data_IF_156682043117
#
_entry.id   IF_156682043117
#
_cell.length_a   1.000
_cell.length_b   1.000
_cell.length_c   1.000
_cell.angle_alpha   90.00
_cell.angle_beta   90.00
_cell.angle_gamma   90.00
#
_symmetry.space_group_name_H-M   'P 1'
#
loop_
_entity.id
_entity.type
_entity.pdbx_description
1 polymer ?
#
# COMPACT_ATOMS: atom_id res chain seq x y z
N UNK A 1 -16.40 22.38 25.80
CA UNK A 1 -15.58 21.01 25.55
C UNK A 1 -15.80 20.49 24.46
N UNK A 2 -14.90 20.81 22.95
CA UNK A 2 -14.95 19.86 21.75
C UNK A 2 -14.66 18.85 22.26
N UNK A 3 -15.36 17.78 21.74
CA UNK A 3 -14.86 16.63 21.82
C UNK A 3 -13.88 16.17 20.50
N UNK A 4 -12.14 15.95 21.09
CA UNK A 4 -11.65 15.59 20.14
C UNK A 4 -12.09 14.49 19.31
N UNK A 5 -12.23 14.45 17.99
CA UNK A 5 -12.66 13.70 16.87
C UNK A 5 -11.68 12.22 17.18
N UNK A 6 -11.78 11.27 17.39
CA UNK A 6 -11.41 10.16 17.46
C UNK A 6 -10.37 9.88 16.54
N UNK A 7 -9.32 10.17 16.68
CA UNK A 7 -8.02 10.85 15.84
C UNK A 7 -7.78 9.26 15.26
N UNK A 8 -8.03 8.78 14.10
CA UNK A 8 -7.65 6.91 13.89
C UNK A 8 -5.88 6.93 13.79
N UNK A 9 -5.52 6.30 14.90
CA UNK A 9 -4.25 6.20 15.11
C UNK A 9 -3.48 5.73 14.16
N UNK A 10 -2.18 6.18 13.52
CA UNK A 10 -1.56 5.98 12.06
C UNK A 10 -0.14 5.70 12.83
N UNK A 11 0.99 4.98 12.44
CA UNK A 11 2.61 5.38 12.43
C UNK A 11 2.82 6.44 11.39
N UNK A 12 4.33 7.66 11.89
CA UNK A 12 4.29 8.38 11.49
C UNK A 12 4.79 9.71 12.32
N UNK A 13 3.93 9.76 13.39
CA UNK A 13 3.69 11.23 14.07
C UNK A 13 4.45 11.67 14.43
N UNK A 14 5.80 11.63 13.86
CA UNK A 14 7.30 11.99 14.83
C UNK A 14 6.88 13.49 15.59
N UNK A 15 6.23 14.51 14.47
CA UNK A 15 5.47 15.72 15.18
C UNK A 15 5.38 15.50 16.64
N UNK A 16 4.26 14.97 16.63
CA UNK A 16 3.38 14.70 17.81
C UNK A 16 4.44 14.23 19.18
N UNK A 17 5.70 12.74 18.42
CA UNK A 17 6.23 12.47 19.38
C UNK A 17 6.92 13.21 20.24
N UNK A 18 7.63 14.07 19.16
CA UNK A 18 8.54 15.44 19.69
C UNK A 18 8.23 15.99 19.97
N UNK A 19 6.97 16.53 20.01
CA UNK A 19 6.31 17.66 21.05
C UNK A 19 5.26 17.29 22.12
N UNK A 20 5.90 15.40 22.18
CA UNK A 20 5.06 15.07 23.33
C UNK A 20 6.91 15.07 24.58
N UNK A 21 7.78 14.13 23.87
CA UNK A 21 8.99 13.70 24.49
C UNK A 21 9.95 14.28 24.34
N UNK A 22 10.16 15.50 23.32
CA UNK A 22 11.03 16.42 22.95
C UNK A 22 12.50 16.04 21.99
N UNK A 23 13.53 16.43 22.15
CA UNK A 23 14.28 16.17 20.72
C UNK A 23 14.26 16.77 19.32
N UNK A 24 15.41 17.01 18.70
CA UNK A 24 15.47 17.11 17.31
C UNK A 24 15.04 16.08 16.44
N UNK A 25 14.30 16.43 15.43
CA UNK A 25 14.62 15.22 14.09
C UNK A 25 15.59 14.59 14.14
N UNK A 26 17.04 14.50 13.98
CA UNK A 26 18.17 13.86 14.34
C UNK A 26 18.21 13.01 15.32
N UNK A 27 17.82 12.80 16.41
CA UNK A 27 17.38 11.96 17.19
C UNK A 27 16.52 11.17 17.14
N UNK A 28 15.72 10.88 16.33
CA UNK A 28 14.42 10.24 16.35
C UNK A 28 14.67 8.86 15.20
N UNK A 29 14.48 7.65 15.69
CA UNK A 29 14.36 6.50 14.71
C UNK A 29 12.77 6.06 14.78
N UNK A 30 12.57 6.80 13.20
CA UNK A 30 10.83 6.35 13.36
C UNK A 30 10.75 4.85 12.60
N UNK A 31 10.40 3.74 13.64
CA UNK A 31 10.27 2.14 13.56
C UNK A 31 8.62 2.01 13.45
N UNK A 32 7.80 3.61 13.66
CA UNK A 32 6.39 3.07 13.54
C UNK A 32 5.59 2.89 12.16
N UNK A 33 6.60 2.84 11.67
CA UNK A 33 6.39 2.56 10.07
C UNK A 33 6.71 1.42 9.13
N UNK A 34 5.89 1.10 8.49
CA UNK A 34 6.66 -0.34 7.68
C UNK A 34 6.90 0.43 6.61
N UNK A 35 7.96 1.40 6.22
CA UNK A 35 8.60 1.85 5.27
C UNK A 35 10.01 1.50 4.86
N UNK A 36 10.22 1.11 3.89
CA UNK A 36 12.07 0.85 3.86
C UNK A 36 12.59 1.26 4.01
N UNK A 37 13.23 1.34 5.23
CA UNK A 37 14.58 2.87 5.59
C UNK A 37 15.33 2.67 4.44
N UNK A 38 15.93 2.13 3.63
CA UNK A 38 16.69 2.16 2.52
C UNK A 38 15.80 2.37 0.97
N UNK A 39 15.21 3.70 0.86
CA UNK A 39 14.43 4.29 -0.78
C UNK A 39 15.28 3.49 -1.48
N UNK A 40 14.50 3.69 -2.73
CA UNK A 40 14.99 3.57 -4.06
C UNK A 40 15.21 4.69 -4.14
N UNK A 41 16.68 4.85 -5.04
CA UNK A 41 17.56 6.22 -5.15
C UNK A 41 16.69 6.94 -6.24
N UNK A 42 16.88 7.97 -5.66
CA UNK A 42 16.07 8.90 -6.74
C UNK A 42 17.22 9.90 -7.34
N UNK A 43 17.34 9.64 -8.69
CA UNK A 43 18.25 10.07 -9.74
C UNK A 43 18.00 11.81 -10.24
N UNK A 44 18.46 12.33 -11.17
CA UNK A 44 17.87 13.63 -11.36
C UNK A 44 17.07 13.51 -12.44
N UNK A 45 15.91 14.11 -12.36
CA UNK A 45 15.09 13.90 -13.33
C UNK A 45 14.65 15.18 -14.34
N UNK A 46 14.29 14.88 -15.41
CA UNK A 46 14.31 15.84 -16.49
C UNK A 46 13.27 17.19 -16.16
N UNK A 47 13.73 18.35 -16.13
CA UNK A 47 12.69 19.62 -16.04
C UNK A 47 11.57 19.24 -16.24
N UNK A 48 11.75 18.80 -17.38
CA UNK A 48 9.69 18.69 -18.19
C UNK A 48 9.21 17.98 -17.07
N UNK A 49 9.62 16.95 -16.68
CA UNK A 49 8.78 16.31 -15.38
C UNK A 49 7.93 17.01 -14.46
N UNK A 50 8.88 18.21 -13.91
CA UNK A 50 8.16 19.14 -13.31
C UNK A 50 7.09 20.32 -13.74
N UNK A 51 7.64 20.87 -14.90
CA UNK A 51 6.71 22.05 -15.85
C UNK A 51 5.61 21.73 -16.17
N UNK A 52 5.68 20.16 -17.27
CA UNK A 52 4.55 19.92 -17.86
C UNK A 52 3.71 19.31 -17.25
N UNK A 53 2.26 19.74 -17.97
CA UNK A 53 1.22 18.71 -17.36
C UNK A 53 1.12 17.05 -17.89
N UNK A 54 1.41 15.90 -16.94
CA UNK A 54 1.34 14.74 -17.50
C UNK A 54 0.67 14.29 -18.76
N UNK A 55 1.42 13.90 -19.97
CA UNK A 55 1.25 13.36 -21.11
C UNK A 55 0.52 11.84 -21.04
N UNK A 56 -0.43 11.47 -22.08
CA UNK A 56 -0.41 9.65 -22.11
C UNK A 56 0.60 9.08 -22.18
N UNK A 57 1.92 9.41 -22.88
CA UNK A 57 3.39 8.82 -23.05
C UNK A 57 3.73 8.44 -21.29
N UNK A 58 3.63 9.62 -21.09
CA UNK A 58 4.00 9.10 -18.95
C UNK A 58 3.03 8.62 -18.65
N UNK A 59 2.03 8.19 -18.66
CA UNK A 59 0.93 7.32 -17.73
C UNK A 59 1.35 6.13 -18.39
N UNK A 60 1.30 5.50 -20.11
CA UNK A 60 1.56 4.18 -20.42
C UNK A 60 2.98 3.87 -20.35
N UNK A 61 3.99 4.89 -20.29
CA UNK A 61 5.27 3.89 -19.85
C UNK A 61 5.19 3.63 -18.19
N UNK A 62 4.37 4.85 -17.30
CA UNK A 62 4.48 3.45 -16.14
C UNK A 62 3.45 2.50 -15.57
N UNK A 63 2.58 2.55 -16.34
CA UNK A 63 1.68 1.50 -16.31
C UNK A 63 2.26 0.10 -16.95
N UNK A 64 2.81 0.52 -18.17
CA UNK A 64 3.77 -0.88 -18.87
C UNK A 64 4.74 -1.52 -17.84
N UNK A 65 5.57 -0.34 -17.57
CA UNK A 65 6.59 -0.77 -16.23
C UNK A 65 5.91 -1.75 -14.93
N UNK A 66 4.91 -1.17 -14.53
CA UNK A 66 3.94 -1.75 -13.62
C UNK A 66 3.46 -3.04 -14.48
N UNK A 67 3.07 -3.56 -15.64
CA UNK A 67 2.27 -4.39 -16.15
C UNK A 67 3.37 -5.80 -15.70
N UNK A 68 4.80 -5.72 -16.20
CA UNK A 68 6.10 -6.15 -16.63
C UNK A 68 6.33 -6.32 -14.85
N UNK A 69 6.46 -5.71 -14.27
CA UNK A 69 6.96 -5.53 -13.07
C UNK A 69 5.97 -6.77 -12.17
N UNK A 70 4.87 -6.29 -12.35
CA UNK A 70 3.98 -7.37 -11.17
C UNK A 70 3.59 -8.39 -11.73
N UNK A 71 4.06 -8.65 -13.05
CA UNK A 71 2.87 -9.94 -14.20
C UNK A 71 2.06 -9.43 -14.24
N UNK A 72 1.28 -8.12 -14.23
CA UNK A 72 -0.17 -7.81 -14.84
C UNK A 72 -0.96 -9.12 -15.66
N UNK A 73 -1.60 -9.80 -15.34
CA UNK A 73 -2.62 -10.71 -16.74
C UNK A 73 -3.02 -9.34 -17.42
N UNK A 74 -3.20 -9.70 -19.01
CA UNK A 74 -3.94 -8.77 -19.84
C UNK A 74 -5.18 -8.73 -19.91
N UNK A 75 -6.08 -9.42 -19.57
CA UNK A 75 -7.03 -9.31 -18.96
C UNK A 75 -7.71 -8.25 -17.91
N UNK A 76 -6.58 -7.97 -16.93
CA UNK A 76 -6.48 -6.85 -15.81
C UNK A 76 -6.47 -5.52 -16.82
N UNK A 77 -7.07 -4.48 -16.27
CA UNK A 77 -6.56 -2.95 -16.78
C UNK A 77 -5.81 -2.32 -15.07
N UNK A 78 -5.45 -1.38 -15.58
CA UNK A 78 -4.28 -0.61 -14.25
C UNK A 78 -4.80 0.85 -14.26
N UNK A 79 -4.25 1.22 -13.18
CA UNK A 79 -4.33 2.92 -12.69
C UNK A 79 -3.36 3.06 -11.47
N UNK A 80 -2.71 3.95 -12.14
CA UNK A 80 -1.64 4.94 -11.58
C UNK A 80 -2.55 5.75 -10.34
N UNK A 81 -2.72 6.27 -9.26
CA UNK A 81 -3.23 6.83 -8.50
C UNK A 81 -2.08 7.98 -7.23
N UNK A 82 -2.90 9.21 -6.62
CA UNK A 82 -2.19 9.80 -5.69
C UNK A 82 -1.80 8.72 -4.34
N UNK A 83 -1.49 7.59 -4.66
CA UNK A 83 -1.02 7.00 -3.26
C UNK A 83 -2.33 5.69 -3.27
N UNK A 84 -1.91 5.02 -2.77
CA UNK A 84 -2.94 3.62 -1.97
C UNK A 84 -4.34 4.43 -1.40
N UNK A 85 -4.03 5.34 -0.96
CA UNK A 85 -4.80 6.21 0.20
C UNK A 85 -5.85 6.74 -0.50
N UNK A 86 -5.60 7.08 -1.77
CA UNK A 86 -6.43 7.75 -2.61
C UNK A 86 -7.97 6.86 -3.30
N UNK A 87 -7.14 5.40 -3.25
CA UNK A 87 -7.95 4.86 -3.88
C UNK A 87 -8.67 3.84 -2.55
N UNK A 88 -8.58 3.84 -1.93
CA UNK A 88 -9.22 3.33 -0.40
C UNK A 88 -10.12 4.23 -0.76
N UNK A 89 -10.34 5.47 -0.36
CA UNK A 89 -11.17 6.24 -0.45
C UNK A 89 -12.44 6.07 -1.09
N UNK A 90 -11.96 6.35 -2.18
CA UNK A 90 -13.05 5.66 -3.44
C UNK A 90 -13.67 4.51 -4.03
N UNK A 91 -12.88 3.52 -3.77
CA UNK A 91 -13.34 2.26 -3.74
C UNK A 91 -14.87 1.92 -3.04
N UNK A 92 -15.16 2.02 -2.24
CA UNK A 92 -16.52 1.53 -1.60
C UNK A 92 -17.78 2.76 -2.52
N UNK A 93 -17.24 3.28 -3.22
CA UNK A 93 -18.28 4.59 -4.36
C UNK A 93 -18.67 3.54 -5.69
N UNK A 94 -17.78 2.63 -5.79
CA UNK A 94 -17.79 2.14 -7.31
C UNK A 94 -18.80 1.59 -7.45
N UNK A 95 -19.95 0.68 -6.31
CA UNK A 95 -20.66 -0.09 -6.28
C UNK A 95 -21.87 0.02 -5.52
N UNK A 96 -23.24 -0.31 -5.63
CA UNK A 96 -23.97 0.12 -4.51
C UNK A 96 -23.85 -0.26 -3.12
N UNK A 97 -24.28 0.43 -1.61
CA UNK A 97 -23.36 -0.25 -0.64
C UNK A 97 -24.04 -1.14 -0.43
N UNK A 98 -24.01 -2.11 0.63
CA UNK A 98 -24.39 -3.27 1.02
C UNK A 98 -23.55 -3.75 2.42
N UNK A 99 -22.69 -4.78 2.48
CA UNK A 99 -21.93 -5.50 3.51
C UNK A 99 -20.72 -5.64 2.99
N UNK A 100 -19.46 -4.85 3.87
CA UNK A 100 -18.36 -5.67 3.36
C UNK A 100 -17.97 -6.30 4.69
N UNK A 101 -17.13 -6.86 4.51
CA UNK A 101 -16.02 -8.35 5.24
C UNK A 101 -14.63 -7.57 5.63
N UNK A 102 -14.20 -7.23 6.48
CA UNK A 102 -12.83 -6.45 6.85
C UNK A 102 -12.60 -7.07 8.21
N UNK A 103 -11.93 -8.32 7.88
CA UNK A 103 -10.92 -9.13 9.05
C UNK A 103 -10.14 -8.50 10.06
N UNK A 104 -10.18 -7.86 11.45
CA UNK A 104 -9.56 -7.53 12.10
C UNK A 104 -8.60 -8.49 12.63
N UNK A 105 -7.06 -7.70 13.57
CA UNK A 105 -6.82 -6.10 13.41
C UNK A 105 -6.42 -6.21 11.92
N UNK A 106 -6.80 -4.99 11.25
CA UNK A 106 -6.18 -4.67 10.17
C UNK A 106 -6.16 -3.08 9.71
N UNK A 107 -5.31 -2.51 9.05
CA UNK A 107 -5.21 -1.44 8.36
C UNK A 107 -6.64 -0.63 8.36
N UNK A 108 -6.75 0.69 9.66
CA UNK A 108 -7.92 0.77 9.71
C UNK A 108 -8.92 1.90 8.71
N UNK A 109 -7.97 2.40 7.72
CA UNK A 109 -8.48 3.21 6.94
C UNK A 109 -9.80 2.45 5.85
N UNK A 110 -9.54 1.23 5.65
CA UNK A 110 -10.51 0.85 4.59
C UNK A 110 -11.97 1.09 5.33
N UNK A 111 -12.21 0.11 6.62
CA UNK A 111 -13.29 0.24 7.44
C UNK A 111 -14.29 1.80 7.35
N UNK A 112 -12.91 2.74 7.73
CA UNK A 112 -13.38 4.08 7.69
C UNK A 112 -13.91 4.41 6.67
N UNK A 113 -13.37 4.35 5.00
CA UNK A 113 -13.75 4.45 4.29
C UNK A 113 -15.19 3.83 3.57
N UNK A 114 -15.49 2.47 4.14
CA UNK A 114 -16.22 2.25 3.69
C UNK A 114 -17.56 2.40 4.71
N UNK A 115 -17.68 2.46 5.98
CA UNK A 115 -18.43 3.48 6.64
C UNK A 115 -18.84 4.44 6.68
N UNK A 116 -17.99 5.66 5.84
CA UNK A 116 -18.38 6.97 5.26
C UNK A 116 -19.40 6.54 3.80
N UNK A 117 -19.15 5.69 3.02
CA UNK A 117 -20.14 5.11 2.02
C UNK A 117 -21.17 4.45 2.57
N UNK A 118 -21.48 4.70 3.46
CA UNK A 118 -22.81 3.95 4.27
C UNK A 118 -22.72 2.70 3.58
N UNK A 119 -21.86 1.85 4.10
CA UNK A 119 -21.41 0.49 4.18
C UNK A 119 -21.84 0.23 5.27
N UNK A 120 -22.20 -1.18 5.64
CA UNK A 120 -22.03 -1.77 7.00
C UNK A 120 -20.89 -2.99 7.17
N UNK A 121 -19.96 -2.88 8.04
CA UNK A 121 -19.41 -3.59 8.74
C UNK A 121 -20.20 -5.12 9.04
N UNK A 122 -19.79 -6.51 8.31
CA UNK A 122 -20.08 -7.53 8.46
C UNK A 122 -19.51 -8.96 7.85
N UNK A 123 -19.88 -10.10 8.64
CA UNK A 123 -19.28 -11.25 7.73
C UNK A 123 -19.79 -11.62 6.45
N UNK A 124 -19.88 -12.30 5.58
CA UNK A 124 -20.39 -12.68 4.61
C UNK A 124 -20.84 -11.79 3.71
N UNK A 125 -20.73 -10.80 3.56
CA UNK A 125 -21.40 -9.57 2.80
C UNK A 125 -21.14 -9.64 1.18
N UNK A 126 -21.55 -7.99 0.77
CA UNK A 126 -21.46 -8.48 -1.09
C UNK A 126 -20.32 -7.83 -1.28
N UNK A 127 -18.94 -7.26 0.27
CA UNK A 127 -17.87 -6.84 -0.26
C UNK A 127 -17.06 -7.88 0.71
N UNK A 128 -16.00 -7.81 0.33
CA UNK A 128 -14.36 -8.37 1.22
C UNK A 128 -13.50 -7.61 0.89
N UNK A 129 -12.86 -6.85 2.01
CA UNK A 129 -11.28 -6.20 1.72
C UNK A 129 -10.50 -7.22 2.59
N UNK A 130 -9.33 -7.54 2.36
CA UNK A 130 -8.16 -7.68 2.62
C UNK A 130 -7.12 -7.27 2.67
N UNK A 131 -6.11 -7.03 3.80
CA UNK A 131 -5.08 -6.46 3.39
C UNK A 131 -3.78 -7.81 3.28
N UNK A 132 -2.57 -7.38 2.43
CA UNK A 132 -1.99 -8.45 1.83
C UNK A 132 -0.80 -8.80 1.59
N UNK A 133 0.45 -9.01 2.67
CA UNK A 133 0.31 -9.30 3.84
C UNK A 133 -0.69 -8.31 4.55
N UNK A 134 -1.01 -9.12 5.55
CA UNK A 134 -1.89 -8.14 6.30
C UNK A 134 -0.78 -7.32 7.71
N UNK A 135 -1.56 -6.09 7.73
CA UNK A 135 -0.86 -5.59 8.94
C UNK A 135 -1.84 -5.04 9.91
N UNK A 136 -1.08 -5.41 11.37
CA UNK A 136 0.19 -5.81 11.66
C UNK A 136 0.53 -6.96 12.03
N UNK A 137 0.01 -7.86 11.74
CA UNK A 137 0.44 -9.10 11.73
C UNK A 137 1.32 -9.74 10.94
N UNK A 138 1.52 -9.56 9.44
CA UNK A 138 2.43 -9.85 8.52
C UNK A 138 1.03 -11.24 7.75
N UNK A 139 -0.11 -11.53 8.34
CA UNK A 139 -0.84 -12.94 7.62
C UNK A 139 -0.70 -12.60 6.37
N UNK A 140 -0.74 -13.71 5.41
CA UNK A 140 -1.16 -13.96 4.45
C UNK A 140 -3.18 -14.63 3.57
N UNK A 141 -3.37 -14.01 3.05
CA UNK A 141 -4.74 -14.60 3.05
C UNK A 141 -4.96 -15.46 1.80
N UNK A 142 -5.12 -16.36 2.11
CA UNK A 142 -5.35 -17.74 0.73
C UNK A 142 -6.44 -17.78 0.20
N UNK A 143 -8.05 -17.88 0.77
CA UNK A 143 -9.04 -17.96 0.58
C UNK A 143 -9.79 -16.95 1.00
N UNK A 144 -11.32 -17.24 0.48
CA UNK A 144 -12.80 -16.40 0.83
C UNK A 144 -12.12 -14.65 -0.07
N UNK A 145 -11.72 -15.38 -0.98
CA UNK A 145 -11.30 -13.83 -2.06
C UNK A 145 -12.18 -13.84 -3.11
N UNK A 146 -13.74 -14.17 -2.78
CA UNK A 146 -14.86 -14.25 -4.16
C UNK A 146 -16.03 -13.60 -4.04
N UNK A 147 -15.98 -12.41 -3.31
CA UNK A 147 -17.19 -12.04 -3.11
C UNK A 147 -17.05 -10.88 -4.00
N UNK A 148 -18.29 -10.38 -5.01
CA UNK A 148 -18.96 -9.41 -5.61
C UNK A 148 -18.10 -8.88 -5.78
N UNK A 149 -17.71 -7.95 -4.88
CA UNK A 149 -16.25 -7.18 -4.54
C UNK A 149 -15.35 -7.26 -3.45
N UNK A 150 -14.10 -7.51 -4.27
CA UNK A 150 -12.62 -8.17 -3.49
C UNK A 150 -12.11 -7.31 -4.14
N UNK A 151 -11.20 -6.76 -2.55
CA UNK A 151 -9.83 -5.74 -2.81
C UNK A 151 -9.25 -6.22 -1.44
N UNK A 152 -8.24 -6.74 -2.74
CA UNK A 152 -6.87 -7.08 -2.06
C UNK A 152 -5.77 -6.06 -1.62
N UNK A 153 -5.71 -5.50 -0.78
CA UNK A 153 -4.72 -4.28 -0.45
C UNK A 153 -2.99 -4.92 -0.54
N UNK A 154 -2.44 -5.03 -1.27
CA UNK A 154 -1.31 -5.30 -1.46
C UNK A 154 0.10 -4.42 -1.46
N UNK A 155 -0.27 -3.78 -0.59
CA UNK A 155 0.63 -2.41 -0.39
C UNK A 155 2.05 -2.82 0.46
N UNK A 156 1.83 -3.95 0.82
CA UNK A 156 3.58 -4.69 1.74
C UNK A 156 3.62 -5.85 0.80
N UNK A 157 3.28 -6.56 -0.40
CA UNK A 157 3.72 -7.60 -1.18
C UNK A 157 4.66 -7.71 -2.11
N UNK A 158 5.19 -6.04 -1.98
CA UNK A 158 6.58 -6.33 -2.92
C UNK A 158 8.26 -7.32 -2.27
N UNK A 159 7.36 -7.38 -1.48
CA UNK A 159 8.82 -8.43 -0.22
C UNK A 159 8.60 -9.56 -0.17
N UNK A 160 7.43 -10.20 -1.25
CA UNK A 160 6.87 -11.60 -0.98
C UNK A 160 5.94 -11.98 -2.27
N UNK A 161 6.61 -11.37 -3.48
CA UNK A 161 6.21 -11.64 -4.93
C UNK A 161 5.23 -12.81 -5.11
N UNK A 162 6.09 -13.95 -4.98
CA UNK A 162 5.23 -15.09 -4.70
C UNK A 162 4.19 -15.37 -4.16
N UNK A 163 3.51 -14.64 -2.87
CA UNK A 163 2.23 -14.61 -1.98
C UNK A 163 1.13 -13.42 -3.20
N UNK A 164 1.67 -12.75 -4.20
CA UNK A 164 0.67 -11.94 -4.64
C UNK A 164 -0.51 -12.70 -5.46
N UNK A 165 -1.88 -12.30 -5.33
CA UNK A 165 -3.06 -12.60 -6.19
C UNK A 165 -3.12 -11.92 -7.16
N UNK A 166 -1.73 -11.22 -7.84
CA UNK A 166 -1.89 -10.70 -9.20
C UNK A 166 -2.67 -11.39 -10.41
N UNK A 167 -2.81 -12.63 -10.28
CA UNK A 167 -3.60 -13.35 -11.36
C UNK A 167 -4.63 -13.70 -10.95
N UNK A 168 -5.60 -12.92 -9.79
CA UNK A 168 -6.67 -12.84 -9.78
C UNK A 168 -7.47 -11.34 -10.40
N UNK A 169 -6.46 -10.62 -10.52
CA UNK A 169 -6.86 -9.11 -11.31
C UNK A 169 -8.41 -8.99 -12.13
N UNK A 170 -8.16 -10.28 -13.55
CA UNK A 170 -8.93 -10.02 -14.28
C UNK A 170 -10.35 -10.56 -14.25
N UNK A 171 -10.95 -10.89 -12.63
CA UNK A 171 -11.75 -11.86 -12.17
C UNK A 171 -12.85 -10.37 -12.20
N UNK A 172 -14.11 -10.12 -12.50
CA UNK A 172 -15.04 -9.30 -12.24
C UNK A 172 -14.96 -9.50 -11.08
N UNK A 173 -15.28 -7.90 -10.33
CA UNK A 173 -15.60 -7.11 -9.02
C UNK A 173 -14.08 -7.24 -8.01
N UNK A 174 -13.44 -7.49 -8.66
CA UNK A 174 -11.41 -7.54 -8.06
C UNK A 174 -11.01 -6.80 -8.63
N UNK A 175 -10.32 -6.11 -7.43
CA UNK A 175 -9.05 -4.76 -7.06
C UNK A 175 -8.11 -5.40 -6.31
N UNK A 176 -6.95 -5.02 -6.92
CA UNK A 176 -5.39 -5.35 -6.46
C UNK A 176 -4.95 -3.72 -5.97
N UNK A 177 -4.24 -3.70 -4.59
CA UNK A 177 -3.57 -2.25 -4.73
C UNK A 177 -2.44 -2.89 -4.39
N UNK A 178 -1.98 -1.60 -4.83
CA UNK A 178 -0.20 -1.64 -5.13
C UNK A 178 0.68 -0.04 -3.70
N UNK A 179 1.61 -0.39 -3.60
CA UNK A 179 1.95 1.24 -3.12
C UNK A 179 3.19 1.57 -3.39
N UNK A 180 4.03 2.78 -3.63
CA UNK A 180 4.75 2.77 -3.56
C UNK A 180 5.48 3.09 -2.17
N UNK A 181 5.17 3.94 -1.08
CA UNK A 181 4.85 3.93 0.03
C UNK A 181 5.98 3.17 1.52
N UNK A 182 5.67 1.54 0.66
CA UNK A 182 6.29 0.78 1.90
C UNK A 182 7.41 0.17 1.10
N UNK A 183 7.52 -1.11 0.14
CA UNK A 183 8.46 -1.82 -0.16
C UNK A 183 9.86 -0.58 -0.88
N UNK A 184 9.11 0.31 -1.50
CA UNK A 184 9.60 1.46 -2.60
C UNK A 184 10.51 2.87 -1.64
N UNK A 185 10.50 2.75 -0.09
CA UNK A 185 10.63 3.69 0.70
C UNK A 185 9.92 5.39 0.31
N UNK A 186 9.16 5.04 -0.77
CA UNK A 186 8.77 6.51 -1.27
C UNK A 186 7.59 7.02 -0.78
N UNK A 187 7.16 7.20 0.37
CA UNK A 187 6.18 7.28 1.22
C UNK A 187 5.51 9.12 0.62
N UNK A 188 6.64 9.41 0.35
CA UNK A 188 6.25 11.10 0.10
C UNK A 188 6.09 11.52 -1.40
N UNK A 189 6.36 10.41 -2.05
CA UNK A 189 6.20 10.43 -3.52
C UNK A 189 4.53 10.79 -3.41
N UNK A 190 3.82 9.80 -3.15
CA UNK A 190 2.55 9.45 -3.14
C UNK A 190 1.58 9.25 -4.24
N UNK A 191 2.40 7.50 -4.96
CA UNK A 191 2.06 7.11 -5.96
C UNK A 191 1.70 5.54 -5.17
N UNK A 192 0.73 5.16 -5.97
CA UNK A 192 -0.20 3.64 -5.56
C UNK A 192 -0.52 3.46 -6.82
N UNK A 193 -1.29 1.80 -6.99
CA UNK A 193 -2.10 1.38 -7.95
C UNK A 193 -3.02 0.85 -7.77
N UNK A 194 -4.25 0.30 -8.56
CA UNK A 194 -5.30 -0.07 -8.77
C UNK A 194 -5.03 -1.22 -9.74
N UNK A 195 -5.24 -2.46 -9.53
CA UNK A 195 -4.96 -2.95 -10.92
C UNK A 195 -6.34 -4.02 -10.54
N UNK A 196 -7.37 -4.54 -11.56
CA UNK A 196 -8.59 -5.25 -11.23
C UNK A 196 -9.10 -5.35 -12.44
N UNK A 197 -10.40 -5.53 -12.56
CA UNK A 197 -11.87 -5.40 -12.88
C UNK A 197 -11.65 -4.47 -14.30
N UNK A 198 -11.88 -4.37 -15.20
CA UNK A 198 -11.80 -2.81 -16.29
C UNK A 198 -12.48 -2.27 -15.88
N UNK A 199 -13.90 -2.71 -15.87
CA UNK A 199 -15.29 -2.28 -15.21
C UNK A 199 -15.26 -0.80 -13.80
N UNK A 200 -14.40 -1.88 -12.49
CA UNK A 200 -14.07 -0.97 -11.38
C UNK A 200 -13.12 -0.19 -11.39
N UNK A 201 -12.04 -0.26 -12.44
CA UNK A 201 -11.26 0.54 -12.95
C UNK A 201 -11.52 1.80 -13.74
N UNK A 202 -12.31 1.63 -15.00
CA UNK A 202 -12.86 2.57 -15.54
C UNK A 202 -13.62 3.55 -14.45
N UNK A 203 -14.52 2.95 -13.58
CA UNK A 203 -15.13 4.27 -12.67
C UNK A 203 -14.33 4.14 -11.81
N UNK A 204 -12.84 4.18 -11.20
CA UNK A 204 -12.10 4.90 -10.54
C UNK A 204 -11.60 5.27 -11.01
N UNK A 205 -11.03 5.40 -12.35
CA UNK A 205 -10.45 6.63 -13.38
C UNK A 205 -11.68 7.57 -13.29
N UNK A 206 -12.86 7.84 -13.75
CA UNK A 206 -13.67 8.49 -13.39
C UNK A 206 -13.42 9.56 -12.10
N UNK A 207 -13.45 8.76 -11.49
CA UNK A 207 -13.73 9.37 -9.47
C UNK A 207 -12.93 9.84 -8.96
N UNK A 208 -11.26 9.70 -9.53
CA UNK A 208 -10.09 10.25 -9.22
C UNK A 208 -9.59 11.67 -10.53
N UNK A 209 -10.92 11.69 -11.65
CA UNK A 209 -10.19 12.68 -12.48
C UNK A 209 -8.64 12.84 -13.06
N UNK A 210 -8.74 13.83 -14.12
CA UNK A 210 -7.10 13.87 -15.03
C UNK A 210 -6.42 14.11 -14.09
N UNK A 211 -4.96 13.84 -14.64
CA UNK A 211 -3.77 14.18 -14.51
C UNK A 211 -3.25 13.92 -12.61
N UNK A 212 -4.41 12.94 -12.15
CA UNK A 212 -4.37 12.30 -11.08
C UNK A 212 -2.63 11.95 -10.01
N UNK A 213 -2.04 11.91 -10.60
CA UNK A 213 -0.35 11.46 -10.34
C UNK A 213 0.00 12.64 -11.41
N UNK A 214 1.37 13.40 -10.05
CA UNK A 214 2.38 14.11 -10.22
C UNK A 214 3.53 13.67 -11.51
N UNK A 215 3.92 14.53 -12.43
CA UNK A 215 4.94 14.31 -13.38
C UNK A 215 6.51 13.41 -12.91
N UNK A 216 6.75 14.21 -11.54
CA UNK A 216 7.69 13.06 -10.98
C UNK A 216 7.47 11.77 -10.29
N UNK A 217 6.19 11.81 -9.82
CA UNK A 217 6.26 11.00 -9.37
C UNK A 217 5.51 9.44 -10.82
N UNK A 218 5.12 10.08 -12.07
CA UNK A 218 5.29 8.84 -13.05
C UNK A 218 6.88 8.80 -13.62
N UNK A 219 7.64 9.43 -13.65
CA UNK A 219 9.13 9.60 -14.10
C UNK A 219 10.19 8.51 -12.82
N UNK A 220 9.45 8.54 -11.46
CA UNK A 220 9.91 7.88 -10.85
C UNK A 220 9.65 6.31 -10.89
N UNK A 221 7.96 6.54 -10.71
CA UNK A 221 7.71 5.21 -11.04
C UNK A 221 7.92 4.41 -11.60
N UNK A 222 8.18 5.21 -13.00
CA UNK A 222 8.93 3.80 -14.01
C UNK A 222 10.32 3.20 -13.72
N UNK A 223 10.51 4.32 -13.75
CA UNK A 223 11.90 3.71 -13.57
C UNK A 223 12.57 2.96 -12.33
N UNK A 224 12.13 3.61 -11.07
CA UNK A 224 11.58 2.27 -9.84
C UNK A 224 11.12 0.64 -10.44
N UNK A 225 10.25 0.87 -11.77
CA UNK A 225 9.53 -0.58 -11.84
C UNK A 225 10.21 -1.10 -13.10
N UNK A 226 11.16 -0.18 -13.90
CA UNK A 226 12.27 -0.70 -14.79
C UNK A 226 13.28 -1.71 -13.72
N UNK A 227 13.28 -1.19 -12.58
CA UNK A 227 14.72 -1.59 -12.08
C UNK A 227 14.29 -2.54 -11.10
N UNK A 228 14.49 -3.90 -11.72
CA UNK A 228 14.45 -5.56 -11.21
C UNK A 228 15.19 -6.15 -10.35
N UNK A 229 16.66 -5.47 -10.93
CA UNK A 229 17.86 -5.45 -9.92
C UNK A 229 17.83 -4.91 -8.28
N UNK A 230 17.58 -3.74 -8.38
CA UNK A 230 17.40 -3.13 -7.29
C UNK A 230 16.17 -4.02 -6.42
N UNK A 231 15.24 -4.22 -6.98
CA UNK A 231 14.26 -4.92 -5.81
C UNK A 231 14.90 -6.09 -5.83
N UNK A 232 15.31 -7.37 -6.35
CA UNK A 232 15.65 -8.30 -5.38
C UNK A 232 16.88 -7.74 -4.28
N UNK A 233 18.10 -6.84 -4.67
CA UNK A 233 19.12 -6.81 -4.10
C UNK A 233 18.07 -5.99 -2.54
N UNK A 234 16.88 -5.43 -2.78
CA UNK A 234 16.32 -5.15 -1.45
C UNK A 234 15.62 -6.00 -1.04
N UNK A 235 14.87 -6.68 -2.08
CA UNK A 235 14.27 -8.36 -0.98
C UNK A 235 15.65 -8.88 -0.28
N UNK A 236 16.76 -9.66 -0.51
CA UNK A 236 17.54 -10.23 0.17
C UNK A 236 17.88 -8.98 1.40
N UNK A 237 18.23 -7.87 0.96
CA UNK A 237 18.73 -7.06 2.13
C UNK A 237 17.66 -7.00 3.20
N UNK A 238 16.39 -6.91 3.09
CA UNK A 238 15.81 -6.91 4.41
C UNK A 238 15.17 -8.28 4.65
N UNK A 239 15.55 -9.52 3.81
CA UNK A 239 15.50 -10.54 4.69
C UNK A 239 17.28 -10.61 5.92
N UNK A 240 18.41 -10.17 5.59
CA UNK A 240 19.02 -10.15 6.21
C UNK A 240 18.82 -8.74 7.11
N UNK A 241 18.03 -7.87 7.09
CA UNK A 241 18.02 -6.79 8.07
C UNK A 241 17.19 -6.98 9.30
N UNK A 242 15.97 -7.91 8.76
CA UNK A 242 14.79 -8.30 9.51
C UNK A 242 15.51 -9.75 10.79
N UNK A 243 16.30 -10.70 9.88
CA UNK A 243 17.00 -11.31 10.45
C UNK A 243 18.12 -11.17 11.70
N UNK A 244 18.36 -9.88 12.06
CA UNK A 244 19.22 -9.07 12.77
C UNK A 244 18.91 -8.42 13.89
N UNK A 245 17.56 -7.84 13.08
CA UNK A 245 15.92 -6.99 14.05
C UNK A 245 15.70 -8.41 14.91
N UNK A 246 15.07 -9.20 14.46
CA UNK A 246 14.65 -10.50 15.30
C UNK A 246 15.96 -10.58 16.85
N UNK A 247 17.09 -11.28 16.42
CA UNK A 247 17.98 -11.45 17.01
C UNK A 247 18.47 -10.46 17.88
N UNK A 248 18.11 -9.45 18.11
CA UNK A 248 18.31 -8.49 19.01
C UNK A 248 17.13 -8.20 19.19
N UNK A 249 16.23 -8.19 19.36
CA UNK A 249 14.43 -8.00 20.18
C UNK A 249 14.22 -9.01 20.56
N UNK A 250 14.77 -10.22 20.07
CA UNK A 250 14.54 -11.71 20.89
C UNK A 250 15.35 -11.82 21.97
N UNK A 251 16.87 -11.81 22.25
CA UNK A 251 17.64 -11.59 22.91
C UNK A 251 17.01 -10.77 23.98
N UNK A 252 16.59 -9.66 24.03
CA UNK A 252 15.74 -9.29 25.19
C UNK A 252 14.58 -9.18 25.35
N UNK A 253 14.21 -10.72 25.48
CA UNK A 253 13.12 -11.30 25.98
C UNK A 253 11.49 -11.20 25.04
N UNK A 254 11.62 -10.32 24.39
CA UNK A 254 10.61 -10.11 23.71
C UNK A 254 10.42 -11.47 22.63
N UNK A 255 9.00 -11.76 21.98
CA UNK A 255 8.96 -13.09 21.19
C UNK A 255 8.37 -12.45 19.92
N UNK A 256 8.77 -13.13 18.94
CA UNK A 256 8.34 -12.67 17.47
C UNK A 256 6.95 -13.32 17.36
N UNK A 257 5.84 -12.42 16.94
CA UNK A 257 4.59 -13.12 16.67
C UNK A 257 4.01 -13.13 15.78
N UNK A 258 4.92 -12.25 14.28
CA UNK A 258 4.18 -12.09 13.14
C UNK A 258 4.80 -11.03 12.42
N UNK A 259 4.86 -10.79 11.15
CA UNK A 259 5.53 -10.02 10.63
C UNK A 259 5.16 -9.92 9.06
N UNK A 260 6.07 -9.14 8.01
CA UNK A 260 6.91 -9.01 6.94
C UNK A 260 8.89 -8.85 6.95
N UNK A 261 9.31 -8.93 5.84
CA UNK A 261 11.20 -8.39 5.80
C UNK A 261 10.48 -7.17 5.79
N UNK A 262 9.83 -5.75 6.30
CA UNK A 262 9.56 -4.54 6.12
C UNK A 262 8.95 -4.35 7.38
N UNK A 263 8.23 -5.19 8.20
CA UNK A 263 7.64 -4.82 9.61
C UNK A 263 7.86 -5.90 10.57
N UNK A 264 7.89 -5.99 11.61
CA UNK A 264 7.96 -7.01 12.46
C UNK A 264 6.94 -7.26 13.91
N UNK A 265 5.87 -7.71 14.19
CA UNK A 265 5.10 -7.56 15.72
C UNK A 265 6.16 -8.53 16.70
N UNK A 266 5.99 -8.27 17.55
CA UNK A 266 6.86 -9.05 18.75
C UNK A 266 5.83 -8.06 19.56
N UNK A 267 5.20 -10.33 20.34
CA UNK A 267 5.12 -9.48 21.64
C UNK A 267 6.17 -9.38 23.06
N UNK A 268 5.85 -8.44 23.78
CA UNK A 268 6.83 -8.00 25.22
C UNK A 268 6.17 -8.48 26.51
N UNK A 269 6.77 -8.86 27.47
CA UNK A 269 6.10 -9.45 28.39
C UNK A 269 6.01 -7.92 29.45
N UNK A 270 4.59 -7.27 30.19
CA UNK A 270 4.15 -6.53 30.40
C UNK A 270 5.20 -5.98 32.03
#
# INVERSE_FOLDING_TARGET
MTTQADQRDHGGGLDSARARFGGSAKEWLDLSTGINPQPYPIAQLPPDSWTRLPDRAAFNRLETAARRFWSVPDGAAILAAPGASAIIARVPGLVPPGVVDIPTPTYNEHAAAFTAAGWRIGTSGTARVVVHPNNPDGRLWRDGLDAPLTVIDESFCDVTPEASHIARAPRPGTLILKSFGKFWGLAGLRLGFAIGDPTLIARLREALGPWQVSGPALEIGARALEDMAWAEATRARLVQDTARLDALVTGRGARLVGGTTLFRLYEVDS
#
